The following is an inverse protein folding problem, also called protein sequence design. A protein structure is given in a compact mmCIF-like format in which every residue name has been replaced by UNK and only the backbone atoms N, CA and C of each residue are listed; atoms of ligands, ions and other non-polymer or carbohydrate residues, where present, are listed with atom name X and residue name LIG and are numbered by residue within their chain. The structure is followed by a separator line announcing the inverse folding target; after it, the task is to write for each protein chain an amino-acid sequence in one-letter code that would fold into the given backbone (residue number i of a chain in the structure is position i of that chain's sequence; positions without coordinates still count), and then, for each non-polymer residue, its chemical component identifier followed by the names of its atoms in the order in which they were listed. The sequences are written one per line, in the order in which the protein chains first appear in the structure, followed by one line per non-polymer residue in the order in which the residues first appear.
data_IF_444368684970
#
_entry.id   IF_444368684970
#
_cell.length_a   1.000
_cell.length_b   1.000
_cell.length_c   1.000
_cell.angle_alpha   90.00
_cell.angle_beta   90.00
_cell.angle_gamma   90.00
#
_symmetry.space_group_name_H-M   'P 1'
#
loop_
_entity.id
_entity.type
_entity.pdbx_description
1 polymer ?
#
# COMPACT_ATOMS: atom_id res chain seq x y z
N UNK A 1 40.80 -42.38 2.66
CA UNK A 1 40.12 -41.89 3.35
C UNK A 1 40.75 -40.00 3.40
N UNK A 2 39.33 -39.17 3.22
CA UNK A 2 39.36 -37.86 3.91
C UNK A 2 38.79 -37.06 3.32
N UNK A 3 37.19 -36.40 3.17
CA UNK A 3 36.44 -35.67 2.63
C UNK A 3 36.21 -34.81 3.28
N UNK A 4 36.72 -33.61 2.63
CA UNK A 4 36.56 -32.18 2.84
C UNK A 4 34.87 -31.40 2.40
N UNK A 5 34.33 -31.65 3.04
CA UNK A 5 32.94 -31.21 3.23
C UNK A 5 32.78 -29.58 3.20
N UNK A 6 32.46 -29.07 1.73
CA UNK A 6 32.32 -27.64 1.56
C UNK A 6 31.07 -27.45 2.05
N UNK A 7 30.57 -26.60 2.88
CA UNK A 7 28.97 -26.15 2.70
C UNK A 7 28.95 -25.36 2.21
N UNK A 8 28.28 -25.35 1.14
CA UNK A 8 27.66 -24.14 0.52
C UNK A 8 26.28 -23.57 0.76
N UNK A 9 26.77 -22.64 1.58
CA UNK A 9 25.48 -21.43 2.08
C UNK A 9 24.50 -20.81 0.63
N UNK A 10 23.86 -21.41 0.38
CA UNK A 10 22.90 -20.94 -0.51
C UNK A 10 21.66 -19.80 -0.07
N UNK A 11 22.43 -18.59 -0.77
CA UNK A 11 21.45 -17.51 -0.08
C UNK A 11 20.33 -17.63 -1.67
N UNK A 12 19.15 -18.14 -0.35
CA UNK A 12 17.89 -18.42 -1.52
C UNK A 12 17.53 -16.40 -1.71
N UNK A 13 17.62 -16.58 -2.87
CA UNK A 13 16.80 -15.00 -3.99
C UNK A 13 15.68 -15.18 -3.38
N UNK A 14 14.99 -14.33 -2.48
CA UNK A 14 13.87 -13.02 -2.46
C UNK A 14 13.65 -13.01 -3.65
N UNK A 15 13.04 -13.90 -4.67
CA UNK A 15 12.15 -13.04 -6.32
C UNK A 15 11.70 -11.92 -5.42
N UNK A 16 11.97 -10.11 -5.89
CA UNK A 16 11.24 -9.39 -5.61
C UNK A 16 9.76 -9.74 -7.02
N UNK A 17 8.74 -9.17 -6.24
CA UNK A 17 7.50 -8.90 -7.16
C UNK A 17 8.03 -8.14 -8.03
N UNK A 18 7.83 -8.36 -10.12
CA UNK A 18 8.25 -7.80 -10.74
C UNK A 18 7.14 -6.23 -10.61
N UNK A 19 7.40 -5.11 -9.93
CA UNK A 19 6.89 -4.13 -9.75
C UNK A 19 6.56 -2.89 -10.95
N UNK A 20 7.84 -3.86 -12.11
CA UNK A 20 7.39 -3.31 -13.55
C UNK A 20 6.27 -3.65 -14.23
N UNK A 21 5.33 -5.06 -13.64
CA UNK A 21 4.46 -5.18 -14.27
C UNK A 21 2.77 -4.11 -14.38
N UNK A 22 2.96 -3.71 -12.89
CA UNK A 22 2.17 -2.78 -12.51
C UNK A 22 2.22 -1.55 -12.56
N UNK A 23 3.57 -1.20 -12.76
CA UNK A 23 3.95 0.23 -13.21
C UNK A 23 4.22 0.04 -14.84
N UNK A 24 4.59 -1.13 -15.56
CA UNK A 24 3.94 -1.05 -17.20
C UNK A 24 2.69 -0.65 -17.81
N UNK A 25 1.71 -1.28 -17.39
CA UNK A 25 0.21 -0.86 -17.50
C UNK A 25 -0.21 0.69 -17.62
N UNK A 26 0.75 1.61 -17.32
CA UNK A 26 0.13 2.99 -16.79
C UNK A 26 1.36 4.10 -17.95
N UNK A 27 2.72 3.54 -18.06
CA UNK A 27 3.90 3.75 -19.32
C UNK A 27 3.35 3.80 -20.14
N UNK A 28 1.78 3.10 -20.53
CA UNK A 28 1.60 2.38 -21.81
C UNK A 28 0.72 3.92 -21.94
N UNK A 29 0.39 5.19 -21.66
CA UNK A 29 -0.18 5.55 -22.23
C UNK A 29 0.52 7.75 -21.91
N UNK A 30 2.54 7.07 -21.69
CA UNK A 30 3.13 8.31 -21.88
C UNK A 30 3.32 9.67 -20.87
N UNK A 31 2.26 9.25 -20.04
CA UNK A 31 2.18 10.71 -19.06
C UNK A 31 2.98 10.27 -17.85
N UNK A 32 3.54 11.43 -17.21
CA UNK A 32 4.87 11.55 -16.24
C UNK A 32 4.14 11.54 -15.01
N UNK A 33 4.18 10.95 -13.97
CA UNK A 33 4.12 10.40 -12.88
C UNK A 33 4.77 11.12 -11.51
N UNK A 34 4.13 11.35 -10.47
CA UNK A 34 4.50 11.61 -8.95
C UNK A 34 3.76 10.93 -8.10
N UNK A 35 4.50 10.16 -7.12
CA UNK A 35 3.71 9.71 -5.91
C UNK A 35 3.42 11.08 -5.13
N UNK A 36 2.33 10.96 -4.31
CA UNK A 36 2.35 11.81 -3.15
C UNK A 36 3.20 11.89 -2.56
N UNK A 37 3.98 10.99 -1.84
CA UNK A 37 5.02 10.69 -0.42
C UNK A 37 6.11 11.37 -1.62
N UNK A 38 6.14 11.00 -2.49
CA UNK A 38 7.66 12.17 -3.14
C UNK A 38 7.55 13.65 -3.34
N UNK A 39 6.03 14.39 -3.33
CA UNK A 39 6.12 15.61 -3.11
C UNK A 39 6.44 16.34 -1.88
N UNK A 40 6.08 15.17 -0.34
CA UNK A 40 6.86 15.70 0.62
C UNK A 40 8.71 15.56 1.00
N UNK A 41 8.84 14.85 0.22
CA UNK A 41 9.79 14.87 -0.23
C UNK A 41 10.82 15.81 -0.95
N UNK A 42 10.10 16.38 -1.95
CA UNK A 42 10.63 17.63 -2.91
C UNK A 42 10.42 19.02 -1.74
N UNK A 43 9.52 18.92 -0.95
CA UNK A 43 10.02 20.18 -0.15
C UNK A 43 10.60 20.31 0.87
N UNK A 44 10.89 18.87 2.10
CA UNK A 44 11.72 18.49 2.35
C UNK A 44 13.27 19.16 2.14
N UNK A 45 13.44 19.00 0.58
CA UNK A 45 14.49 19.58 -0.12
C UNK A 45 14.63 21.02 -0.46
N UNK A 46 13.66 21.57 -0.36
CA UNK A 46 13.21 22.80 -0.35
C UNK A 46 13.62 23.43 1.02
N UNK A 47 13.72 22.58 1.69
CA UNK A 47 13.60 23.32 3.43
C UNK A 47 12.50 23.79 4.25
N UNK A 48 11.54 23.39 3.41
CA UNK A 48 10.00 23.33 3.77
C UNK A 48 9.98 22.04 4.89
N UNK A 49 9.51 22.67 6.14
CA UNK A 49 9.89 21.42 6.68
C UNK A 49 8.30 21.06 7.35
N UNK A 50 7.98 19.63 7.87
CA UNK A 50 7.33 19.10 8.72
C UNK A 50 6.07 19.76 9.13
N UNK A 51 6.54 20.54 10.16
CA UNK A 51 5.76 21.02 11.20
C UNK A 51 5.37 22.78 10.89
N UNK A 52 5.97 22.73 9.43
CA UNK A 52 5.22 24.20 9.14
C UNK A 52 3.97 24.11 8.60
N UNK A 53 2.71 25.22 9.51
CA UNK A 53 2.25 25.33 9.26
C UNK A 53 0.77 25.60 8.18
N UNK A 54 2.25 25.79 6.54
CA UNK A 54 1.48 26.55 5.41
C UNK A 54 1.97 25.09 4.78
N UNK A 55 2.52 23.96 4.88
CA UNK A 55 2.90 22.82 4.37
C UNK A 55 1.88 22.09 3.86
N UNK A 56 0.30 22.20 4.36
CA UNK A 56 -1.07 21.80 3.93
C UNK A 56 -1.34 22.57 2.73
N UNK A 57 -0.95 23.73 2.35
CA UNK A 57 -1.47 24.92 1.14
C UNK A 57 -0.49 24.55 0.08
N UNK A 58 1.21 24.39 0.76
CA UNK A 58 2.46 24.21 -0.67
C UNK A 58 1.89 22.66 -1.04
N UNK A 59 1.65 21.67 -0.25
CA UNK A 59 1.05 20.53 -0.52
C UNK A 59 0.32 20.68 -1.72
N UNK A 60 -1.05 21.23 -1.41
CA UNK A 60 -2.06 21.66 -2.16
C UNK A 60 -1.61 22.56 -3.90
N UNK A 61 -1.21 23.50 -3.60
CA UNK A 61 -0.25 24.46 -4.78
C UNK A 61 0.41 23.94 -5.52
N UNK A 62 1.38 22.73 -5.25
CA UNK A 62 2.40 21.89 -5.37
C UNK A 62 1.20 20.91 -6.95
N UNK A 63 0.38 19.77 -5.78
CA UNK A 63 -0.13 19.44 -6.80
C UNK A 63 -1.42 19.95 -7.59
N UNK A 64 -2.10 21.07 -7.52
CA UNK A 64 -1.96 22.03 -8.68
C UNK A 64 -1.39 22.69 -9.62
N UNK A 65 0.04 22.74 -9.69
CA UNK A 65 0.71 22.71 -10.31
C UNK A 65 1.19 21.39 -11.54
N UNK A 66 1.38 20.85 -10.63
CA UNK A 66 1.54 19.29 -11.60
C UNK A 66 0.59 18.40 -11.88
N UNK A 67 -0.84 19.15 -11.95
CA UNK A 67 -2.18 18.92 -12.34
C UNK A 67 -1.85 19.95 -13.75
N UNK A 68 -1.82 21.20 -13.34
CA UNK A 68 -1.91 22.26 -14.42
C UNK A 68 -0.76 21.53 -15.58
N UNK A 69 0.67 20.87 -15.18
CA UNK A 69 1.42 20.63 -16.31
C UNK A 69 1.27 19.04 -16.79
N UNK A 70 0.05 18.19 -16.44
CA UNK A 70 -0.46 17.08 -16.77
C UNK A 70 0.43 15.64 -15.99
N UNK A 71 0.86 16.24 -14.99
CA UNK A 71 1.61 14.87 -14.68
C UNK A 71 0.82 14.80 -13.73
N UNK A 72 0.04 13.13 -13.47
CA UNK A 72 -1.05 12.72 -12.78
C UNK A 72 -0.11 12.12 -11.49
N UNK A 73 -0.94 13.29 -10.18
CA UNK A 73 -0.74 12.46 -8.75
C UNK A 73 -1.27 11.14 -8.21
N UNK A 74 -0.67 10.54 -8.24
CA UNK A 74 -1.10 8.72 -7.57
C UNK A 74 -0.99 8.59 -5.95
N UNK A 75 -2.00 8.07 -5.76
CA UNK A 75 -2.27 7.75 -3.98
C UNK A 75 -1.87 9.09 -3.06
N UNK A 76 -3.31 9.90 -3.67
CA UNK A 76 -3.72 10.57 -2.53
C UNK A 76 -4.79 9.63 -1.78
N UNK A 77 -4.26 9.90 0.04
CA UNK A 77 -5.68 9.44 0.51
C UNK A 77 -7.24 9.59 0.48
N UNK A 78 -7.94 9.08 0.71
CA UNK A 78 -9.17 10.12 0.26
C UNK A 78 -9.65 10.93 1.53
N UNK A 79 -9.89 11.93 1.14
CA UNK A 79 -10.72 12.68 1.99
C UNK A 79 -11.94 12.28 2.45
N UNK A 80 -12.63 12.29 3.82
CA UNK A 80 -13.39 11.55 4.68
C UNK A 80 -15.03 11.54 4.08
N UNK A 81 -15.33 12.11 3.11
CA UNK A 81 -16.83 12.19 2.41
C UNK A 81 -16.98 11.35 1.06
N UNK A 82 -16.00 11.46 0.08
CA UNK A 82 -16.12 11.38 -1.70
C UNK A 82 -15.95 9.67 -1.82
N UNK A 83 -14.91 8.92 -1.25
CA UNK A 83 -14.40 7.74 -1.76
C UNK A 83 -15.46 6.04 -1.32
N UNK A 84 -15.45 5.39 -2.13
CA UNK A 84 -15.37 3.87 -2.09
C UNK A 84 -14.46 2.96 -1.17
N UNK A 85 -14.86 3.57 -0.19
CA UNK A 85 -13.83 2.65 1.15
C UNK A 85 -14.29 1.64 1.93
N UNK A 86 -13.57 0.72 1.98
CA UNK A 86 -14.33 -0.58 2.56
C UNK A 86 -12.81 -0.80 3.84
N UNK A 87 -13.38 -1.04 5.03
CA UNK A 87 -12.80 -1.59 6.30
C UNK A 87 -12.85 -3.27 6.61
N UNK A 88 -12.00 -3.73 6.95
CA UNK A 88 -11.37 -5.16 7.00
C UNK A 88 -11.02 -4.92 8.72
N UNK A 89 -11.98 -5.50 9.63
CA UNK A 89 -11.31 -5.44 11.01
C UNK A 89 -10.66 -6.45 11.11
N UNK A 90 -9.12 -6.12 11.90
CA UNK A 90 -8.59 -7.33 12.40
C UNK A 90 -8.80 -7.47 13.89
N UNK A 91 -8.91 -8.87 13.88
CA UNK A 91 -9.14 -9.41 14.94
C UNK A 91 -8.02 -9.41 16.02
N UNK A 92 -8.54 -8.75 17.10
CA UNK A 92 -7.80 -8.63 18.60
C UNK A 92 -6.85 -7.70 18.38
N UNK A 93 -7.30 -6.44 17.22
CA UNK A 93 -6.83 -5.38 17.56
C UNK A 93 -7.20 -3.95 16.89
N UNK A 94 -6.50 -3.43 17.62
CA UNK A 94 -7.21 -1.59 17.28
C UNK A 94 -7.23 -1.02 16.22
N UNK A 95 -6.46 -1.95 15.13
CA UNK A 95 -5.99 -1.77 13.80
C UNK A 95 -7.52 -2.17 12.70
N UNK A 96 -7.49 -1.55 11.48
CA UNK A 96 -8.42 -2.20 10.74
C UNK A 96 -7.48 -1.96 8.88
N UNK A 97 -7.52 -2.60 8.76
CA UNK A 97 -7.26 -2.44 7.05
C UNK A 97 -8.09 -1.42 6.06
N UNK A 98 -7.89 -0.36 5.60
CA UNK A 98 -9.36 0.53 5.09
C UNK A 98 -8.64 0.38 3.97
N UNK A 99 -9.39 -0.32 2.30
CA UNK A 99 -9.10 0.05 1.48
C UNK A 99 -9.80 0.96 0.69
N UNK A 100 -9.44 1.45 -0.09
CA UNK A 100 -9.64 2.90 -0.54
C UNK A 100 -9.32 2.73 -2.30
N UNK A 101 -10.23 3.21 -3.32
CA UNK A 101 -10.31 3.37 -5.04
C UNK A 101 -9.16 4.70 -4.88
N UNK A 102 -8.32 4.56 -5.23
CA UNK A 102 -7.66 6.09 -5.35
C UNK A 102 -8.21 6.49 -6.75
N UNK A 103 -8.16 7.81 -7.81
CA UNK A 103 -8.36 8.75 -8.63
C UNK A 103 -8.25 7.75 -9.87
N UNK A 104 -7.83 7.46 -10.04
CA UNK A 104 -7.03 7.05 -11.42
C UNK A 104 -7.01 5.07 -11.81
N UNK A 105 -7.60 4.75 -10.66
CA UNK A 105 -7.19 2.82 -10.51
C UNK A 105 -8.32 2.42 -10.63
N UNK A 106 -9.57 2.62 -10.70
CA UNK A 106 -10.74 2.17 -10.86
C UNK A 106 -11.34 0.66 -11.82
N UNK A 107 -10.66 1.63 -12.84
CA UNK A 107 -10.79 0.82 -14.60
C UNK A 107 -9.90 -0.24 -14.36
N UNK A 108 -8.49 -0.48 -13.48
CA UNK A 108 -7.85 -1.49 -13.59
C UNK A 108 -7.97 -2.41 -12.13
N UNK A 109 -9.29 -2.33 -11.81
CA UNK A 109 -9.05 -3.62 -10.82
C UNK A 109 -8.35 -3.36 -9.52
N UNK A 110 -8.03 -2.69 -9.47
CA UNK A 110 -6.50 -2.08 -8.22
C UNK A 110 -7.15 -1.41 -7.34
N UNK A 111 -7.23 -1.79 -5.77
CA UNK A 111 -7.62 -0.87 -4.46
C UNK A 111 -5.60 -0.58 -3.93
N UNK A 112 -6.29 0.91 -3.32
CA UNK A 112 -4.95 0.97 -2.55
C UNK A 112 -5.31 0.87 -1.47
N UNK A 113 -4.30 0.38 0.01
CA UNK A 113 -5.10 0.05 1.25
C UNK A 113 -3.81 0.82 2.23
N UNK A 114 -4.43 0.79 3.72
CA UNK A 114 -3.40 1.65 4.39
C UNK A 114 -3.93 0.56 5.89
N UNK A 115 -3.06 1.03 7.18
CA UNK A 115 -3.50 0.84 8.06
C UNK A 115 -4.56 1.98 9.26
N UNK A 116 -5.16 1.45 9.53
CA UNK A 116 -6.19 2.58 10.18
C UNK A 116 -6.34 2.04 11.56
N UNK A 117 -6.04 3.25 12.18
CA UNK A 117 -6.62 3.04 13.82
C UNK A 117 -7.83 3.43 14.52
N UNK A 118 -8.68 2.34 14.51
CA UNK A 118 -10.03 2.81 15.03
C UNK A 118 -10.08 3.61 15.92
N UNK A 119 -8.88 3.83 17.23
CA UNK A 119 -8.97 4.50 18.12
C UNK A 119 -9.19 6.16 17.73
N UNK A 120 -7.94 6.40 17.08
CA UNK A 120 -7.70 7.35 16.39
C UNK A 120 -8.25 8.06 15.47
N UNK A 121 -9.13 7.10 14.94
CA UNK A 121 -9.50 7.80 13.56
C UNK A 121 -8.57 8.16 12.67
N UNK A 122 -7.74 7.25 12.50
CA UNK A 122 -6.18 8.02 11.55
C UNK A 122 -6.10 6.80 10.97
N UNK A 123 -4.97 7.22 9.82
CA UNK A 123 -4.09 6.33 9.72
C UNK A 123 -2.98 6.39 10.01
N UNK A 124 -2.32 4.60 10.11
CA UNK A 124 -1.20 4.86 10.47
C UNK A 124 -0.08 3.89 9.64
N UNK A 125 0.98 3.87 9.68
CA UNK A 125 1.73 2.90 8.85
C UNK A 125 1.92 1.66 9.00
N UNK A 126 2.24 0.67 8.35
CA UNK A 126 2.73 -0.72 9.09
C UNK A 126 3.43 -0.44 10.58
N UNK A 127 2.62 -1.17 11.50
CA UNK A 127 3.46 -1.18 12.60
C UNK A 127 4.64 -2.14 12.99
N UNK A 128 5.52 -2.47 13.13
CA UNK A 128 6.95 -3.13 13.00
C UNK A 128 6.49 -4.95 13.00
N UNK A 129 7.11 -5.67 12.12
CA UNK A 129 6.72 -6.80 12.26
C UNK A 129 5.68 -6.86 11.18
N UNK A 130 4.20 -6.41 11.23
CA UNK A 130 3.45 -6.47 10.35
C UNK A 130 3.67 -6.24 8.88
N UNK A 131 3.33 -7.41 8.45
CA UNK A 131 3.43 -7.20 6.86
C UNK A 131 2.12 -8.12 6.10
N UNK A 132 1.88 -7.88 4.59
CA UNK A 132 0.85 -8.27 4.00
C UNK A 132 1.20 -9.20 2.82
N UNK A 133 0.66 -10.33 2.58
CA UNK A 133 1.58 -10.87 0.81
C UNK A 133 -0.22 -11.03 0.36
N UNK A 134 -0.11 -11.70 -0.96
CA UNK A 134 -0.83 -12.26 -1.52
C UNK A 134 -0.83 -13.71 -1.25
N UNK A 135 -1.70 -14.56 -1.15
CA UNK A 135 -1.87 -15.97 -1.07
C UNK A 135 -2.62 -16.45 -2.33
N UNK A 136 -1.73 -16.87 -3.40
CA UNK A 136 -2.65 -17.33 -4.89
C UNK A 136 -1.92 -18.71 -4.52
N UNK A 137 -2.96 -19.95 -4.67
CA UNK A 137 -2.85 -21.08 -5.01
C UNK A 137 -2.34 -20.85 -6.74
N UNK A 138 -0.62 -21.16 -6.87
CA UNK A 138 -0.26 -21.56 -8.28
C UNK A 138 0.17 -20.18 -9.22
N UNK A 139 0.04 -19.05 -8.43
CA UNK A 139 0.53 -17.70 -9.40
C UNK A 139 1.56 -16.93 -8.40
N UNK A 140 2.15 -15.92 -8.31
CA UNK A 140 2.96 -15.05 -7.64
C UNK A 140 2.55 -14.41 -6.33
N UNK A 141 2.74 -15.40 -5.57
CA UNK A 141 2.45 -15.62 -4.12
C UNK A 141 3.65 -14.60 -3.19
N UNK A 142 3.22 -13.49 -2.43
CA UNK A 142 4.48 -12.40 -2.53
C UNK A 142 4.16 -11.26 -1.20
N UNK A 143 5.16 -10.98 -0.70
CA UNK A 143 4.72 -9.47 0.10
C UNK A 143 4.92 -8.22 -0.80
N UNK A 144 3.46 -7.75 -0.01
CA UNK A 144 3.42 -6.24 -0.70
C UNK A 144 3.78 -5.15 -0.51
N UNK A 145 5.16 -5.04 -1.42
CA UNK A 145 6.00 -3.38 -0.81
C UNK A 145 4.62 -2.32 -0.57
N UNK A 146 4.94 -1.32 0.20
CA UNK A 146 4.12 0.09 0.17
C UNK A 146 4.97 0.63 -1.32
N UNK A 147 3.34 1.25 -1.18
CA UNK A 147 4.18 2.31 -2.70
C UNK A 147 4.94 3.34 -2.32
N UNK A 148 5.53 3.35 -1.32
CA UNK A 148 6.46 4.80 -0.79
C UNK A 148 7.87 3.55 -1.23
N UNK A 149 8.02 2.62 -0.40
CA UNK A 149 9.14 1.93 -0.50
C UNK A 149 9.76 1.72 -2.47
N UNK A 150 8.63 1.30 -3.18
CA UNK A 150 8.56 0.93 -4.40
C UNK A 150 9.31 2.63 -4.92
N UNK A 151 8.72 3.33 -4.78
CA UNK A 151 9.21 4.83 -5.19
C UNK A 151 10.76 5.17 -4.00
N UNK A 152 10.99 4.03 -3.97
CA UNK A 152 12.80 4.89 -3.06
C UNK A 152 12.00 5.41 -1.32
N UNK A 153 11.05 5.73 -0.97
CA UNK A 153 10.61 6.41 0.37
C UNK A 153 10.74 5.33 1.14
N UNK A 154 11.66 5.03 2.11
CA UNK A 154 12.39 4.00 3.16
C UNK A 154 11.73 4.80 4.42
N UNK A 155 11.38 5.88 4.79
CA UNK A 155 11.18 6.35 6.11
C UNK A 155 9.59 7.13 5.60
N UNK A 156 8.28 6.71 5.74
CA UNK A 156 7.51 7.56 5.00
C UNK A 156 7.07 8.10 6.49
N UNK A 157 6.14 9.11 6.18
CA UNK A 157 5.48 10.40 7.82
C UNK A 157 4.55 9.16 8.18
N UNK A 158 4.00 9.91 9.23
CA UNK A 158 3.21 8.63 10.03
C UNK A 158 1.70 8.60 9.53
N UNK A 159 1.20 7.74 8.89
CA UNK A 159 0.16 7.48 8.95
C UNK A 159 -0.20 7.73 7.04
N UNK A 160 1.22 8.26 6.52
CA UNK A 160 1.26 8.38 4.52
C UNK A 160 1.67 6.88 3.59
N UNK A 161 2.38 5.76 5.16
CA UNK A 161 2.42 4.43 4.01
C UNK A 161 0.99 3.97 3.54
N UNK A 162 0.74 3.65 2.18
CA UNK A 162 -0.10 2.63 1.46
C UNK A 162 0.65 1.87 0.68
N UNK A 163 -0.58 0.55 0.43
CA UNK A 163 0.27 -0.43 -0.39
C UNK A 163 -0.84 -0.32 -1.66
N UNK A 164 -0.71 -1.46 -3.06
CA UNK A 164 -1.66 -1.46 -3.71
C UNK A 164 -2.07 -3.03 -3.64
N UNK A 165 -3.27 -3.31 -4.00
CA UNK A 165 -3.93 -4.75 -4.20
C UNK A 165 -4.95 -4.59 -5.13
N UNK A 166 -4.87 -5.68 -6.16
CA UNK A 166 -6.25 -6.23 -6.96
C UNK A 166 -7.34 -6.72 -5.86
N UNK A 167 -7.91 -7.04 -6.95
CA UNK A 167 -9.69 -7.30 -6.52
C UNK A 167 -9.37 -8.50 -6.45
N UNK A 168 -10.40 -8.97 -5.18
CA UNK A 168 -10.37 -10.39 -5.32
C UNK A 168 -9.37 -10.90 -4.50
N UNK A 169 -8.36 -10.44 -4.62
CA UNK A 169 -7.03 -11.18 -4.24
C UNK A 169 -7.07 -11.64 -2.53
N UNK A 170 -6.54 -13.20 -2.09
CA UNK A 170 -6.83 -13.57 -0.96
C UNK A 170 -5.42 -13.21 -0.63
N UNK A 171 -5.49 -12.15 0.67
CA UNK A 171 -4.55 -11.82 1.72
C UNK A 171 -3.96 -12.16 2.82
N UNK A 172 -2.72 -12.52 3.28
CA UNK A 172 -2.76 -12.80 4.71
C UNK A 172 -1.70 -11.30 5.24
N UNK A 173 -2.29 -11.45 6.75
CA UNK A 173 -2.01 -10.27 7.16
C UNK A 173 -1.12 -11.45 8.23
N UNK A 174 0.24 -10.75 8.40
CA UNK A 174 1.34 -11.65 9.22
C UNK A 174 1.91 -10.70 10.64
N UNK A 175 1.47 -10.82 11.66
CA UNK A 175 1.89 -9.90 12.94
C UNK A 175 2.51 -10.50 14.20
N UNK A 176 3.06 -9.93 14.69
CA UNK A 176 4.26 -10.28 16.08
C UNK A 176 3.30 -11.01 16.70
N UNK A 177 3.05 -12.34 17.08
CA UNK A 177 3.00 -12.97 18.23
C UNK A 177 1.60 -13.07 18.34
N UNK A 178 0.85 -12.82 17.21
CA UNK A 178 -0.23 -13.37 16.67
C UNK A 178 -0.46 -14.02 15.27
N UNK A 179 -1.74 -14.83 15.25
CA UNK A 179 -1.58 -15.99 14.35
C UNK A 179 -2.51 -15.01 12.91
N UNK A 180 -1.86 -15.90 11.50
CA UNK A 180 -2.05 -15.37 10.55
C UNK A 180 -3.51 -14.92 10.35
N UNK A 181 -3.85 -13.63 9.87
CA UNK A 181 -5.00 -13.55 9.84
C UNK A 181 -5.63 -13.23 8.01
N UNK A 182 -5.97 -13.89 7.54
CA UNK A 182 -6.89 -14.20 6.07
C UNK A 182 -8.00 -12.86 5.75
N UNK A 183 -7.73 -12.70 4.55
CA UNK A 183 -8.46 -11.53 4.37
C UNK A 183 -8.50 -11.31 2.61
N UNK A 184 -9.86 -11.39 2.27
CA UNK A 184 -10.44 -11.04 0.76
C UNK A 184 -10.69 -9.69 0.47
N UNK A 185 -9.95 -9.34 -1.06
CA UNK A 185 -10.32 -7.89 -1.34
C UNK A 185 -11.76 -7.97 -1.87
N UNK A 186 -12.69 -6.78 -1.31
CA UNK A 186 -13.94 -6.66 -2.34
C UNK A 186 -13.40 -6.19 -3.35
N UNK A 187 -14.84 -7.29 -3.74
CA UNK A 187 -15.37 -6.46 -5.44
C UNK A 187 -16.06 -5.59 -5.42
N UNK A 188 -15.92 -4.21 -6.50
CA UNK A 188 -16.68 -3.21 -6.14
C UNK A 188 -18.17 -2.92 -6.85
N UNK A 189 -18.56 -3.98 -7.29
CA UNK A 189 -19.90 -4.84 -7.53
C UNK A 189 -20.53 -5.03 -6.05
N UNK A 190 -19.59 -5.34 -5.26
CA UNK A 190 -20.20 -5.77 -3.60
C UNK A 190 -20.77 -5.01 -2.77
N UNK A 191 -21.91 -5.15 -2.54
CA UNK A 191 -22.75 -3.83 -1.15
C UNK A 191 -22.29 -3.60 -0.22
N UNK A 192 -21.54 -2.37 0.23
CA UNK A 192 -20.50 -2.02 1.50
C UNK A 192 -20.61 -2.77 2.55
N UNK A 193 -22.02 -3.74 2.40
CA UNK A 193 -22.16 -4.43 4.10
C UNK A 193 -21.30 -5.71 4.61
N UNK A 194 -20.81 -6.55 3.67
CA UNK A 194 -19.89 -7.89 3.95
C UNK A 194 -18.90 -8.01 3.60
N UNK A 195 -17.75 -7.43 3.87
CA UNK A 195 -16.83 -7.97 3.16
C UNK A 195 -15.35 -8.06 4.41
N UNK A 196 -15.39 -8.57 4.98
CA UNK A 196 -14.32 -9.87 5.65
C UNK A 196 -14.73 -10.66 6.66
N UNK A 197 -15.36 -11.69 6.30
CA UNK A 197 -15.67 -12.94 7.15
C UNK A 197 -14.24 -13.81 7.22
N UNK A 198 -13.40 -13.86 8.51
CA UNK A 198 -12.56 -14.80 8.65
C UNK A 198 -12.60 -15.72 7.74
N UNK A 199 -11.87 -16.39 7.36
CA UNK A 199 -12.30 -17.66 6.32
C UNK A 199 -11.36 -18.68 7.46
N UNK A 200 -12.45 -19.35 8.24
CA UNK A 200 -11.89 -20.50 8.95
C UNK A 200 -11.12 -21.35 8.06
N UNK A 201 -10.12 -21.86 8.07
CA UNK A 201 -9.11 -23.00 7.92
C UNK A 201 -9.80 -24.29 8.75
N UNK A 202 -10.08 -25.09 8.08
CA UNK A 202 -10.76 -26.16 8.80
C UNK A 202 -9.63 -27.47 8.99
#
# INVERSE_FOLDING_TARGET
MSRHSRTERSAKSNKLYPTSAVNQTLGEMGLPQIAYAEIHQLLDGQGIHRDDPRRPEMIQEFMARVDQIGIVTIGKKPEAAYQEVFMVKIPEDDLQIRLFTGETRREQGIFFFDFFSSRGKVPVNAPQGYFVEIVSPGGLAGRIPSVEATFGVNNPDPGMEKFTVVENALCRLTRPYKGPFLFKVPERNTPPAIVAQAVRVQ
#
